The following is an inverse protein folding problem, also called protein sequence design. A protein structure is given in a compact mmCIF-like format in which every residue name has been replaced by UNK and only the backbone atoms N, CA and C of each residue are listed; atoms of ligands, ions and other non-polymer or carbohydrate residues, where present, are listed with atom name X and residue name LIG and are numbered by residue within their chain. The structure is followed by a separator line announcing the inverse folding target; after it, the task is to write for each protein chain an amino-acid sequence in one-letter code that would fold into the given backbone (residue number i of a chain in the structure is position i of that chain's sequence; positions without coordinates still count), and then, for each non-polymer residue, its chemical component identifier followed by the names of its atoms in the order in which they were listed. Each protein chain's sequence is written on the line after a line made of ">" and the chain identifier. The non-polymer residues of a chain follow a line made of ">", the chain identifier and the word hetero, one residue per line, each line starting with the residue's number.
data_IF_219285663377
#
_entry.id   IF_219285663377
#
_cell.length_a   1.000
_cell.length_b   1.000
_cell.length_c   1.000
_cell.angle_alpha   90.00
_cell.angle_beta   90.00
_cell.angle_gamma   90.00
#
_symmetry.space_group_name_H-M   'P 1'
#
loop_
_entity.id
_entity.type
_entity.pdbx_description
1 polymer ?
#
# COMPACT_ATOMS: atom_id res chain seq x y z
N UNK A 1 22.86 24.23 -4.18
CA UNK A 1 22.04 23.27 -3.68
C UNK A 1 20.38 23.94 -4.63
N UNK A 2 19.86 22.71 -5.35
CA UNK A 2 18.76 22.86 -5.55
C UNK A 2 18.02 22.91 -4.40
N UNK A 3 16.90 22.86 -3.89
CA UNK A 3 15.91 22.79 -3.01
C UNK A 3 15.18 21.45 -3.44
N UNK A 4 15.17 20.12 -2.98
CA UNK A 4 14.91 18.73 -2.77
C UNK A 4 13.05 18.83 -2.44
N UNK A 5 12.75 18.71 -3.86
CA UNK A 5 11.24 19.01 -3.82
C UNK A 5 10.68 18.06 -2.00
N UNK A 6 9.69 18.43 -1.91
CA UNK A 6 9.17 17.76 -0.87
C UNK A 6 7.53 17.77 -1.52
N UNK A 7 7.42 17.29 -2.70
CA UNK A 7 6.43 16.94 -3.94
C UNK A 7 6.27 15.41 -3.69
N UNK A 8 5.11 15.15 -3.27
CA UNK A 8 4.64 13.69 -3.62
C UNK A 8 4.14 13.43 -4.67
N UNK A 9 4.74 12.68 -6.00
CA UNK A 9 4.46 12.19 -7.38
C UNK A 9 3.45 11.31 -7.63
N UNK A 10 2.38 10.85 -7.08
CA UNK A 10 1.44 9.43 -7.59
C UNK A 10 1.71 9.80 -8.92
N UNK A 11 1.24 8.45 -9.71
CA UNK A 11 1.43 7.83 -10.34
C UNK A 11 0.25 6.98 -10.72
N UNK A 12 -0.68 7.11 -12.07
CA UNK A 12 -1.54 6.18 -12.40
C UNK A 12 -1.09 5.12 -13.21
N UNK A 13 -0.73 3.70 -12.65
CA UNK A 13 0.03 2.93 -13.39
C UNK A 13 -0.53 2.47 -14.89
N UNK A 14 -0.43 3.24 -15.86
CA UNK A 14 -1.50 3.11 -16.49
C UNK A 14 -0.82 1.79 -17.73
N UNK A 15 0.17 0.76 -17.16
CA UNK A 15 0.78 -0.56 -17.89
C UNK A 15 0.90 -1.21 -16.77
N UNK A 16 0.23 -1.09 -15.87
CA UNK A 16 0.44 -2.44 -15.27
C UNK A 16 -0.78 -3.35 -14.84
N UNK A 17 -0.50 -4.60 -14.75
CA UNK A 17 -1.57 -5.62 -14.66
C UNK A 17 -2.50 -5.53 -13.65
N UNK A 18 -2.30 -4.56 -12.55
CA UNK A 18 -2.89 -3.88 -11.48
C UNK A 18 -3.91 -2.84 -11.72
N UNK A 19 -3.96 -2.58 -12.94
CA UNK A 19 -5.08 -1.25 -13.41
C UNK A 19 -6.46 -2.75 -13.57
N UNK A 20 -6.54 -3.70 -13.64
CA UNK A 20 -7.39 -4.22 -13.37
C UNK A 20 -7.28 -5.61 -12.44
N UNK A 21 -8.11 -5.36 -11.53
CA UNK A 21 -8.08 -6.31 -10.34
C UNK A 21 -8.79 -7.38 -10.58
N UNK A 22 -9.54 -8.13 -11.65
CA UNK A 22 -10.51 -8.87 -11.51
C UNK A 22 -10.11 -10.21 -11.36
N UNK A 23 -10.20 -10.60 -10.58
CA UNK A 23 -9.96 -12.33 -10.06
C UNK A 23 -8.44 -12.29 -9.21
N UNK A 24 -7.95 -10.97 -8.97
CA UNK A 24 -6.86 -11.22 -8.21
C UNK A 24 -7.18 -11.24 -6.79
N UNK A 25 -6.52 -12.37 -6.22
CA UNK A 25 -6.39 -11.93 -4.27
C UNK A 25 -5.19 -11.10 -3.67
N UNK A 26 -5.20 -10.98 -2.88
CA UNK A 26 -4.35 -9.92 -1.90
C UNK A 26 -3.03 -10.94 -2.00
N UNK A 27 -3.05 -11.92 -1.86
CA UNK A 27 -1.87 -12.76 -2.19
C UNK A 27 -1.10 -12.74 -3.39
N UNK A 28 -1.93 -12.64 -4.48
CA UNK A 28 -1.45 -12.50 -6.11
C UNK A 28 -0.69 -11.22 -6.15
N UNK A 29 -1.17 -10.46 -5.66
CA UNK A 29 -0.83 -9.18 -6.02
C UNK A 29 0.24 -8.58 -4.91
N UNK A 30 0.77 -9.40 -3.84
CA UNK A 30 2.16 -9.35 -2.90
C UNK A 30 2.80 -10.73 -3.47
N UNK A 31 2.53 -11.84 -3.85
CA UNK A 31 3.71 -12.30 -4.55
C UNK A 31 4.52 -11.75 -5.61
N UNK A 32 3.64 -11.21 -6.91
CA UNK A 32 4.04 -10.19 -7.50
C UNK A 32 4.84 -9.07 -7.67
N UNK A 33 5.67 -9.13 -5.96
CA UNK A 33 6.64 -8.19 -6.04
C UNK A 33 7.49 -7.83 -5.30
N UNK A 34 8.72 -7.78 -5.48
CA UNK A 34 10.05 -7.43 -5.22
C UNK A 34 9.79 -6.41 -3.98
N UNK A 35 10.40 -6.69 -2.70
CA UNK A 35 10.63 -5.87 -1.85
C UNK A 35 11.81 -4.79 -2.35
N UNK A 36 11.54 -3.83 -2.31
CA UNK A 36 13.14 -2.60 -2.45
C UNK A 36 13.29 -2.19 -1.04
N UNK A 37 12.72 -1.88 -0.15
CA UNK A 37 13.57 -1.33 0.65
C UNK A 37 11.85 -1.51 2.01
N UNK A 38 12.91 -1.78 3.21
CA UNK A 38 11.63 -1.24 4.29
C UNK A 38 12.12 -0.38 4.77
N UNK A 39 10.94 0.60 5.77
CA UNK A 39 10.69 1.55 6.26
C UNK A 39 10.13 1.23 8.15
N UNK A 40 9.20 0.16 7.67
CA UNK A 40 8.78 0.11 9.51
C UNK A 40 8.41 -1.70 9.01
N UNK A 41 8.88 -2.04 10.64
CA UNK A 41 8.27 -3.64 10.80
C UNK A 41 7.93 -4.24 12.14
N UNK A 42 6.99 -3.52 12.39
CA UNK A 42 6.24 -3.86 13.38
C UNK A 42 5.31 -4.87 13.32
N UNK A 43 4.70 -5.59 14.33
CA UNK A 43 3.58 -6.13 14.08
C UNK A 43 2.10 -5.86 13.65
N UNK A 44 2.03 -4.19 13.85
CA UNK A 44 1.04 -3.39 13.63
C UNK A 44 0.64 -2.81 12.78
N UNK A 45 2.20 -2.53 12.22
CA UNK A 45 2.26 -1.42 11.65
C UNK A 45 3.79 -2.18 10.76
N UNK A 46 3.31 -2.23 9.22
CA UNK A 46 4.48 -2.46 8.39
C UNK A 46 4.53 -1.07 7.32
N UNK A 47 6.03 -0.81 6.76
CA UNK A 47 5.97 -0.22 5.52
C UNK A 47 6.93 -0.35 5.00
N UNK A 48 6.82 -0.33 3.55
CA UNK A 48 8.09 -1.13 2.17
C UNK A 48 7.70 -0.48 1.08
N UNK A 49 8.66 -0.23 0.34
CA UNK A 49 8.84 -0.09 -1.07
C UNK A 49 8.70 -1.37 -1.95
N UNK A 50 7.72 -1.49 -2.31
CA UNK A 50 7.70 -2.46 -4.04
C UNK A 50 7.94 -2.32 -5.16
N UNK A 51 8.69 -3.35 -5.95
CA UNK A 51 8.56 -2.99 -7.48
C UNK A 51 7.59 -4.25 -7.45
N UNK A 52 6.96 -3.54 -8.70
CA UNK A 52 5.88 -5.12 -9.24
C UNK A 52 6.51 -5.70 -10.36
N UNK A 53 7.26 -6.66 -10.28
CA UNK A 53 8.04 -7.73 -11.16
C UNK A 53 7.33 -7.98 -12.74
N UNK A 54 6.06 -7.50 -13.01
CA UNK A 54 5.90 -7.52 -14.21
C UNK A 54 5.99 -6.20 -15.25
N UNK A 55 5.76 -5.23 -14.64
CA UNK A 55 6.16 -3.69 -15.14
C UNK A 55 7.34 -2.80 -14.05
N UNK A 56 7.66 -2.94 -13.51
CA UNK A 56 8.89 -2.03 -12.54
C UNK A 56 8.41 -1.07 -11.90
N UNK A 57 6.78 -1.05 -12.36
CA UNK A 57 6.10 0.20 -10.97
C UNK A 57 6.23 -0.26 -9.66
N UNK A 58 6.78 1.01 -9.14
CA UNK A 58 6.82 1.08 -7.66
C UNK A 58 5.61 1.44 -7.06
N UNK A 59 5.23 0.84 -5.85
CA UNK A 59 4.52 0.68 -4.41
C UNK A 59 4.76 1.66 -3.72
N UNK A 60 4.27 2.23 -2.32
CA UNK A 60 4.48 2.04 -1.28
C UNK A 60 3.09 1.42 -0.24
N UNK A 61 3.87 0.36 -0.02
CA UNK A 61 3.05 -0.31 0.75
C UNK A 61 3.35 0.14 2.46
N UNK A 62 1.65 0.03 3.10
CA UNK A 62 1.36 -0.33 4.36
C UNK A 62 0.73 -1.38 4.60
N UNK A 63 0.97 -2.10 6.33
CA UNK A 63 -0.02 -2.59 6.77
C UNK A 63 -0.05 -1.81 7.92
N UNK A 64 -1.64 -2.24 8.57
CA UNK A 64 -2.03 -1.56 9.70
C UNK A 64 -3.20 -2.12 10.42
N UNK A 65 -2.81 -2.36 11.51
CA UNK A 65 -3.58 -3.58 12.17
C UNK A 65 -4.05 -2.20 13.38
N UNK A 66 -5.45 -1.98 13.37
CA UNK A 66 -6.06 -0.93 14.60
C UNK A 66 -6.01 -1.89 15.72
N UNK A 67 -5.55 -1.73 16.69
CA UNK A 67 -6.08 -2.99 17.82
C UNK A 67 -6.70 -1.95 18.73
N UNK A 68 -7.53 -3.42 19.08
CA UNK A 68 -8.77 -3.06 20.37
C UNK A 68 -7.91 -4.35 21.72
N UNK A 69 -7.77 -3.72 22.52
CA UNK A 69 -7.47 -4.86 23.37
C UNK A 69 -8.59 -5.71 24.16
N UNK A 70 -9.78 -5.96 23.58
CA UNK A 70 -11.18 -6.13 24.12
C UNK A 70 -11.82 -7.28 23.35
N UNK A 71 -11.50 -7.48 22.25
CA UNK A 71 -12.21 -8.41 21.44
C UNK A 71 -11.42 -9.60 21.18
N UNK A 72 -9.72 -9.19 20.29
CA UNK A 72 -9.33 -9.92 19.36
C UNK A 72 -9.84 -10.01 18.36
N UNK A 73 -9.48 -10.09 16.87
CA UNK A 73 -9.65 -10.00 15.80
C UNK A 73 -9.35 -8.62 15.01
N UNK A 74 -8.58 -7.97 15.33
CA UNK A 74 -8.44 -6.04 14.89
C UNK A 74 -8.63 -6.18 13.44
N UNK A 75 -9.30 -5.19 12.59
CA UNK A 75 -9.43 -5.21 11.31
C UNK A 75 -7.73 -4.48 10.71
N UNK A 76 -7.75 -5.44 10.15
CA UNK A 76 -6.29 -5.01 9.33
C UNK A 76 -6.50 -4.46 7.86
N UNK A 77 -5.58 -3.90 7.77
CA UNK A 77 -5.45 -2.74 5.90
C UNK A 77 -4.32 -3.19 5.24
N UNK A 78 -4.54 -3.10 4.65
CA UNK A 78 -3.46 -3.01 3.52
C UNK A 78 -3.63 -1.95 2.16
N UNK A 79 -2.44 -1.13 2.09
CA UNK A 79 -2.68 -0.20 1.22
C UNK A 79 -1.18 -0.13 0.26
N UNK A 80 -1.36 0.17 -1.12
CA UNK A 80 -0.89 -0.07 -2.27
C UNK A 80 -0.84 1.30 -2.84
N UNK A 81 0.02 2.21 -2.50
CA UNK A 81 0.29 3.62 -3.11
C UNK A 81 0.84 3.54 -4.68
N UNK A 82 0.96 3.86 -5.87
CA UNK A 82 1.66 3.71 -7.03
C UNK A 82 2.71 5.20 -6.76
N UNK A 83 3.73 4.86 -6.87
CA UNK A 83 4.52 6.25 -6.34
C UNK A 83 6.01 6.25 -7.67
N UNK A 84 5.85 7.62 -8.14
CA UNK A 84 6.93 7.75 -9.39
C UNK A 84 8.50 7.54 -9.03
N UNK A 85 8.43 7.53 -7.73
CA UNK A 85 10.37 6.98 -7.10
C UNK A 85 9.77 6.94 -6.36
N UNK A 86 11.51 6.42 -5.53
CA UNK A 86 11.68 6.42 -4.25
C UNK A 86 11.29 7.65 -3.06
N UNK A 87 11.83 8.54 -3.51
CA UNK A 87 11.60 9.51 -2.62
C UNK A 87 9.92 10.32 -2.40
N UNK A 88 8.92 9.86 -3.39
CA UNK A 88 7.84 9.94 -3.06
C UNK A 88 7.04 8.97 -2.01
N UNK A 89 7.95 7.62 -1.85
CA UNK A 89 7.71 6.81 -0.63
C UNK A 89 8.07 7.08 0.37
N UNK A 90 9.38 7.92 0.30
CA UNK A 90 10.13 8.09 1.88
C UNK A 90 8.98 9.43 2.76
N UNK A 91 8.71 9.90 1.56
CA UNK A 91 7.31 11.10 1.78
C UNK A 91 6.35 10.75 2.34
N UNK A 92 5.90 9.86 1.74
CA UNK A 92 4.31 8.88 2.46
C UNK A 92 4.91 8.16 3.61
N UNK A 93 5.91 7.75 4.02
CA UNK A 93 6.37 7.22 5.18
C UNK A 93 6.20 7.90 6.15
N UNK A 94 6.22 9.21 5.90
CA UNK A 94 6.12 10.19 7.47
C UNK A 94 4.89 11.02 7.88
N UNK A 95 3.75 10.26 7.08
CA UNK A 95 2.39 10.59 6.49
C UNK A 95 1.64 9.51 8.20
N UNK A 96 0.82 9.91 9.18
CA UNK A 96 -0.37 8.98 9.39
C UNK A 96 -0.95 8.22 8.71
N UNK A 97 -1.24 7.03 9.14
CA UNK A 97 -2.26 6.00 8.74
C UNK A 97 -3.35 6.77 7.58
N UNK A 98 -3.80 7.74 8.77
CA UNK A 98 -5.22 8.28 8.13
C UNK A 98 -4.80 9.57 6.90
N UNK A 99 -3.70 10.34 6.80
CA UNK A 99 -3.54 10.67 5.64
C UNK A 99 -3.18 9.74 4.31
N UNK A 100 -2.68 8.51 4.60
CA UNK A 100 -2.84 7.82 2.97
C UNK A 100 -3.60 7.97 2.69
N UNK A 101 -4.90 7.52 3.26
CA UNK A 101 -6.44 7.66 2.39
C UNK A 101 -6.46 8.39 1.57
N UNK A 102 -5.86 9.64 1.82
CA UNK A 102 -6.57 10.53 0.59
C UNK A 102 -5.38 10.45 -0.77
N UNK A 103 -4.82 9.38 -0.97
CA UNK A 103 -3.96 9.37 -2.23
C UNK A 103 -4.99 7.88 -2.86
N UNK A 104 -5.01 7.66 -4.26
CA UNK A 104 -5.01 6.68 -5.37
C UNK A 104 -4.48 5.79 -4.77
N UNK A 105 -5.06 4.51 -4.44
CA UNK A 105 -4.74 3.34 -4.25
C UNK A 105 -5.06 1.49 -4.69
N UNK A 106 -4.42 0.97 -4.04
CA UNK A 106 -5.22 -0.54 -3.96
C UNK A 106 -5.41 -0.64 -2.41
N UNK A 107 -6.27 -1.03 -2.10
CA UNK A 107 -6.41 -1.61 -1.01
C UNK A 107 -7.06 -3.50 -0.56
N UNK A 108 -6.31 -3.57 0.05
CA UNK A 108 -6.83 -5.64 0.37
C UNK A 108 -7.23 -5.43 2.23
N UNK A 109 -8.38 -4.89 2.32
CA UNK A 109 -9.23 -5.07 3.80
C UNK A 109 -9.43 -6.43 4.44
N UNK A 110 -9.16 -6.46 5.65
CA UNK A 110 -9.97 -7.14 6.74
C UNK A 110 -10.31 -6.77 8.02
N UNK A 111 -11.54 -6.39 7.68
CA UNK A 111 -12.40 -5.63 8.36
C UNK A 111 -12.98 -6.47 9.48
N UNK A 112 -13.69 -5.63 10.56
CA UNK A 112 -13.65 -6.69 12.16
C UNK A 112 -14.97 -7.37 11.26
N UNK A 113 -15.22 -8.47 11.67
CA UNK A 113 -15.74 -9.48 11.59
C UNK A 113 -16.05 -9.96 10.36
N UNK A 114 -15.06 -9.76 9.40
CA UNK A 114 -14.87 -10.48 8.11
C UNK A 114 -14.31 -12.28 8.15
N UNK A 115 -15.26 -12.58 8.08
CA UNK A 115 -14.79 -14.48 7.69
C UNK A 115 -13.76 -14.33 6.23
N UNK A 116 -13.52 -13.81 5.72
CA UNK A 116 -12.85 -13.82 4.38
C UNK A 116 -12.45 -11.85 4.28
N UNK A 117 -10.75 -12.22 3.69
CA UNK A 117 -10.19 -10.49 3.21
C UNK A 117 -11.12 -10.03 2.55
N UNK A 118 -11.07 -8.99 2.42
CA UNK A 118 -11.98 -7.55 1.13
C UNK A 118 -11.29 -8.70 -0.13
N UNK A 119 -11.93 -8.57 -1.52
CA UNK A 119 -11.28 -8.29 -2.54
C UNK A 119 -10.34 -7.18 -2.92
N UNK A 120 -9.21 -7.29 -3.41
CA UNK A 120 -8.20 -6.05 -3.79
C UNK A 120 -9.14 -4.69 -4.38
N UNK A 121 -9.01 -4.40 -4.64
CA UNK A 121 -9.94 -2.83 -5.09
C UNK A 121 -8.99 -1.55 -5.17
N UNK A 122 -9.47 -0.86 -5.73
CA UNK A 122 -8.81 1.10 -6.40
C UNK A 122 -9.34 1.47 -5.12
N UNK A 123 -8.94 2.17 -4.76
CA UNK A 123 -9.53 3.56 -4.38
C UNK A 123 -8.96 4.84 -4.45
N UNK A 124 -9.89 5.80 -4.63
CA UNK A 124 -9.47 7.22 -4.42
C UNK A 124 -8.65 8.07 -6.27
N UNK A 125 -9.20 6.84 -6.77
CA UNK A 125 -8.75 7.18 -8.14
C UNK A 125 -9.59 9.00 -8.96
#
# INVERSE_FOLDING_TARGET
>A
MHPVSDEIHIVKPAQCHLTDLAGLTAKDILDGMDMVREYEDDSHLMRRLYRCQKCGQLYFYEFYEEIDWVGGEDPQYRTLIPVADERSAELLNRKAPIELLAYPSIRMDYPREAKEPGKPRWANL
#
